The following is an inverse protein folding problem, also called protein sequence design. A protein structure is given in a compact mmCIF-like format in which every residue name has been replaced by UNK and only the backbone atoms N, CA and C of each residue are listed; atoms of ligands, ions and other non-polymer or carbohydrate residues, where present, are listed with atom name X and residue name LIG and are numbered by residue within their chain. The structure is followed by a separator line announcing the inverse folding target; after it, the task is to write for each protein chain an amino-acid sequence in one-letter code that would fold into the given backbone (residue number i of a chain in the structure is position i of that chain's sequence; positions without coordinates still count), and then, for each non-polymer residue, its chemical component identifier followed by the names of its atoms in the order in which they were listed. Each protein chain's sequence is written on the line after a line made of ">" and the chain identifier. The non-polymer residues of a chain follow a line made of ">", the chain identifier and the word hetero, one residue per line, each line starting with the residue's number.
data_IF_731568148117
#
_entry.id   IF_731568148117
#
_cell.length_a   1.000
_cell.length_b   1.000
_cell.length_c   1.000
_cell.angle_alpha   90.00
_cell.angle_beta   90.00
_cell.angle_gamma   90.00
#
_symmetry.space_group_name_H-M   'P 1'
#
loop_
_entity.id
_entity.type
_entity.pdbx_description
1 polymer ?
#
# COMPACT_ATOMS: atom_id res chain seq x y z
N UNK A 1 30.60 -35.49 -33.57
CA UNK A 1 29.94 -34.33 -34.14
C UNK A 1 29.00 -34.26 -32.40
N UNK A 2 29.39 -33.98 -31.48
CA UNK A 2 28.60 -34.21 -29.87
C UNK A 2 27.30 -32.91 -30.35
N UNK A 3 26.05 -33.08 -30.65
CA UNK A 3 24.92 -32.32 -30.47
C UNK A 3 25.33 -31.75 -28.76
N UNK A 4 25.32 -30.72 -28.63
CA UNK A 4 25.28 -29.89 -26.97
C UNK A 4 23.83 -29.91 -27.21
N UNK A 5 22.91 -30.18 -26.22
CA UNK A 5 21.51 -30.45 -26.10
C UNK A 5 21.62 -29.08 -24.96
N UNK A 6 20.76 -28.05 -24.83
CA UNK A 6 20.72 -26.78 -24.27
C UNK A 6 20.31 -26.85 -22.88
N UNK A 7 20.80 -27.12 -22.17
CA UNK A 7 20.08 -27.28 -20.83
C UNK A 7 18.84 -26.24 -20.01
N UNK A 8 17.55 -27.31 -19.59
CA UNK A 8 16.79 -27.03 -19.58
C UNK A 8 16.77 -25.51 -18.13
N UNK A 9 16.95 -23.92 -18.89
CA UNK A 9 17.01 -23.20 -18.13
C UNK A 9 15.82 -23.01 -17.59
N UNK A 10 15.82 -23.15 -15.62
CA UNK A 10 14.70 -22.80 -14.84
C UNK A 10 13.56 -21.81 -15.62
N UNK A 11 12.26 -22.09 -15.66
CA UNK A 11 11.40 -21.27 -16.21
C UNK A 11 11.25 -20.77 -14.58
N UNK A 12 11.77 -19.69 -14.19
CA UNK A 12 11.28 -18.73 -13.25
C UNK A 12 9.49 -18.94 -13.34
N UNK A 13 8.97 -19.50 -12.09
CA UNK A 13 7.46 -19.29 -11.53
C UNK A 13 6.96 -18.18 -12.10
N UNK A 14 6.59 -17.77 -13.03
CA UNK A 14 5.74 -16.18 -13.03
C UNK A 14 4.67 -16.19 -12.18
N UNK A 15 5.30 -15.30 -11.42
CA UNK A 15 3.99 -14.74 -10.74
C UNK A 15 3.27 -14.84 -11.07
N UNK A 16 1.64 -14.91 -10.02
CA UNK A 16 0.14 -14.72 -10.41
C UNK A 16 0.11 -13.54 -9.89
N UNK A 17 -0.60 -13.13 -11.16
CA UNK A 17 -1.18 -11.39 -11.29
C UNK A 17 -1.50 -11.28 -9.85
N UNK A 18 -0.64 -10.14 -9.48
CA UNK A 18 -0.55 -9.66 -8.28
C UNK A 18 -1.96 -8.79 -7.92
N UNK A 19 -2.91 -8.79 -6.98
CA UNK A 19 -4.39 -7.99 -7.06
C UNK A 19 -4.49 -6.60 -6.30
N UNK A 20 -5.24 -5.84 -6.65
CA UNK A 20 -5.10 -4.56 -6.61
C UNK A 20 -4.95 -4.46 -5.27
N UNK A 21 -5.33 -5.14 -4.35
CA UNK A 21 -4.85 -5.11 -2.76
C UNK A 21 -3.45 -5.04 -2.50
N UNK A 22 -2.56 -5.85 -3.13
CA UNK A 22 -1.31 -6.32 -3.21
C UNK A 22 -0.41 -4.72 -3.11
N UNK A 23 -0.67 -4.28 -4.24
CA UNK A 23 -0.48 -2.72 -4.81
C UNK A 23 -0.57 -1.73 -3.92
N UNK A 24 -1.97 -1.88 -3.56
CA UNK A 24 -2.00 -0.65 -1.94
C UNK A 24 -1.27 -0.82 -1.33
N UNK A 25 -1.06 -2.31 -0.65
CA UNK A 25 -0.53 -2.54 0.82
C UNK A 25 1.07 -2.06 0.16
N UNK A 26 2.11 -2.43 -1.21
CA UNK A 26 3.32 -1.85 -1.81
C UNK A 26 3.30 -0.38 -1.88
N UNK A 27 2.47 0.38 -1.99
CA UNK A 27 1.99 1.80 -1.95
C UNK A 27 2.18 2.64 -0.67
N UNK A 28 1.76 2.03 0.08
CA UNK A 28 1.47 2.69 1.41
C UNK A 28 2.87 1.82 2.41
N UNK A 29 3.19 0.50 2.23
CA UNK A 29 4.80 0.69 2.90
C UNK A 29 5.70 1.37 2.23
N UNK A 30 6.21 1.27 0.82
CA UNK A 30 6.79 2.42 0.38
C UNK A 30 6.78 3.61 0.97
N UNK A 31 5.61 4.38 1.23
CA UNK A 31 5.36 5.40 1.98
C UNK A 31 5.94 5.49 3.53
N UNK A 32 5.34 4.66 3.98
CA UNK A 32 6.27 4.39 5.37
C UNK A 32 7.88 4.17 5.55
N UNK A 33 8.43 3.27 4.53
CA UNK A 33 9.26 3.10 4.67
C UNK A 33 10.56 4.68 3.88
N UNK A 34 9.68 4.89 3.13
CA UNK A 34 10.43 6.49 2.51
C UNK A 34 10.64 7.55 3.18
N UNK A 35 9.35 8.00 3.69
CA UNK A 35 8.70 8.72 4.30
C UNK A 35 8.29 9.09 5.65
N UNK A 36 8.14 7.77 6.04
CA UNK A 36 7.74 7.59 7.60
C UNK A 36 8.19 8.23 8.87
N UNK A 37 9.65 9.17 8.94
CA UNK A 37 10.08 9.73 9.57
C UNK A 37 10.26 10.96 9.48
N UNK A 38 8.98 11.55 8.45
CA UNK A 38 9.24 12.98 8.23
C UNK A 38 7.97 13.44 9.08
N UNK A 39 8.13 14.63 9.17
CA UNK A 39 7.29 15.57 9.95
C UNK A 39 5.89 15.80 8.97
N UNK A 40 5.12 15.34 8.77
CA UNK A 40 3.85 15.59 8.24
C UNK A 40 2.90 17.62 8.91
N UNK A 41 2.79 17.08 10.13
CA UNK A 41 2.65 18.35 11.01
C UNK A 41 3.41 18.47 12.41
N UNK A 42 3.56 19.70 13.34
CA UNK A 42 4.34 19.60 14.38
C UNK A 42 4.05 18.63 15.44
N UNK A 43 5.04 17.97 15.19
CA UNK A 43 5.44 16.52 16.41
C UNK A 43 4.79 15.94 15.69
N UNK A 44 4.00 15.55 14.17
CA UNK A 44 3.17 14.09 13.84
C UNK A 44 4.23 14.04 12.64
N UNK A 45 4.74 12.75 12.71
CA UNK A 45 5.53 12.27 11.74
C UNK A 45 4.43 11.26 10.67
N UNK A 46 4.99 11.03 9.34
CA UNK A 46 3.99 10.05 8.49
C UNK A 46 3.64 8.77 8.78
N UNK A 47 4.46 8.58 9.47
CA UNK A 47 4.43 7.47 10.15
C UNK A 47 3.22 6.86 10.87
N UNK A 48 3.18 8.37 12.38
CA UNK A 48 2.16 8.35 13.04
C UNK A 48 0.94 8.62 12.68
N UNK A 49 0.63 9.53 11.54
CA UNK A 49 -0.37 9.67 10.84
C UNK A 49 -1.01 8.79 10.50
N UNK A 50 -0.43 8.47 9.13
CA UNK A 50 -0.81 7.04 8.54
C UNK A 50 -1.04 5.62 9.37
N UNK A 51 -0.49 5.33 10.43
CA UNK A 51 -0.52 4.20 11.19
C UNK A 51 -1.76 4.40 12.15
N UNK A 52 -2.23 5.75 11.80
CA UNK A 52 -3.65 5.97 13.09
C UNK A 52 -4.35 5.71 12.34
N UNK A 53 -4.72 6.00 10.95
CA UNK A 53 -5.62 5.92 9.98
C UNK A 53 -6.22 4.37 9.78
N UNK A 54 -4.68 3.56 10.05
CA UNK A 54 -5.41 2.22 9.31
C UNK A 54 -5.19 1.35 10.89
N UNK A 55 -5.98 1.51 11.62
CA UNK A 55 -6.21 0.50 12.98
C UNK A 55 -7.08 -0.24 12.58
N UNK A 56 -6.67 -1.47 12.70
CA UNK A 56 -7.51 -2.63 12.65
C UNK A 56 -7.89 -3.06 10.81
N UNK A 57 -6.89 -2.73 10.10
CA UNK A 57 -6.15 -3.26 8.87
C UNK A 57 -4.99 -4.12 9.14
N UNK A 58 -5.30 -5.03 8.63
CA UNK A 58 -3.83 -5.74 8.59
C UNK A 58 -3.34 -6.63 7.04
N UNK A 59 -2.76 -6.16 6.72
CA UNK A 59 -2.25 -6.27 5.35
C UNK A 59 -1.92 -8.08 5.10
N UNK A 60 -2.31 -8.63 3.74
CA UNK A 60 -2.33 -9.83 3.30
C UNK A 60 -0.75 -10.40 2.84
N UNK A 61 -0.24 -9.48 2.29
CA UNK A 61 1.12 -9.61 1.64
C UNK A 61 2.17 -9.85 3.08
N UNK A 62 2.76 -11.17 3.51
CA UNK A 62 3.41 -11.50 4.52
C UNK A 62 4.73 -10.84 4.77
N UNK A 63 5.11 -9.82 3.57
CA UNK A 63 6.21 -8.76 4.08
C UNK A 63 5.74 -8.01 3.87
N UNK A 64 4.45 -7.52 3.48
CA UNK A 64 4.06 -5.91 4.11
C UNK A 64 3.60 -5.76 5.41
N UNK A 65 2.44 -7.28 5.66
CA UNK A 65 2.40 -7.57 6.99
C UNK A 65 3.57 -7.13 8.16
N UNK A 66 5.33 -8.18 7.61
CA UNK A 66 6.10 -7.85 8.96
C UNK A 66 6.25 -6.05 9.04
N UNK A 67 6.41 -5.69 7.78
CA UNK A 67 6.89 -4.24 7.41
C UNK A 67 5.89 -3.43 8.52
N UNK A 68 4.76 -3.61 8.50
CA UNK A 68 3.85 -2.69 8.93
C UNK A 68 3.71 -3.30 10.50
N UNK A 69 4.24 -4.10 10.85
CA UNK A 69 4.18 -4.61 12.53
C UNK A 69 5.65 -4.24 12.83
N UNK A 70 6.62 -3.65 12.34
CA UNK A 70 7.68 -3.28 12.74
C UNK A 70 7.53 -1.91 12.94
N UNK A 71 6.51 -1.19 12.12
CA UNK A 71 6.43 0.43 12.64
C UNK A 71 5.39 0.52 13.46
N UNK A 72 4.33 -0.22 13.50
CA UNK A 72 3.25 -0.47 15.10
C UNK A 72 4.35 -0.38 16.06
N UNK A 73 5.50 -1.61 16.34
CA UNK A 73 5.84 -1.47 17.44
C UNK A 73 6.74 -0.51 17.64
N UNK A 74 7.53 0.19 16.78
CA UNK A 74 8.46 1.00 17.15
C UNK A 74 7.38 2.36 17.15
N UNK A 75 6.13 2.63 16.56
CA UNK A 75 5.12 4.00 17.08
C UNK A 75 4.94 3.42 18.22
N UNK A 76 4.41 2.17 19.03
CA UNK A 76 4.31 2.37 20.36
C UNK A 76 5.60 2.50 21.71
N UNK A 77 6.12 2.46 21.10
CA UNK A 77 7.76 2.66 21.74
C UNK A 77 8.11 4.35 21.86
N UNK A 78 7.49 5.04 20.68
CA UNK A 78 7.45 6.62 20.49
C UNK A 78 8.40 6.88 19.54
N UNK A 79 9.40 5.76 18.76
CA UNK A 79 10.03 5.63 18.35
C UNK A 79 10.30 5.83 16.67
N UNK A 80 10.92 5.93 15.84
CA UNK A 80 10.52 6.08 14.40
C UNK A 80 11.76 4.77 13.64
N UNK A 81 11.13 4.89 12.67
CA UNK A 81 12.15 4.10 11.71
C UNK A 81 12.68 4.24 10.71
N UNK A 82 13.88 4.70 10.71
CA UNK A 82 14.31 5.66 9.56
C UNK A 82 14.55 5.25 8.22
N UNK A 83 14.74 5.08 7.04
CA UNK A 83 14.73 4.48 5.87
C UNK A 83 16.10 3.67 5.87
N UNK A 84 17.10 4.12 6.01
CA UNK A 84 18.43 3.80 7.06
C UNK A 84 18.23 2.08 7.39
N UNK A 85 17.12 1.91 8.27
CA UNK A 85 17.15 0.64 8.91
C UNK A 85 16.63 -0.50 7.80
N UNK A 86 15.96 -0.10 7.00
CA UNK A 86 15.54 -0.80 5.72
C UNK A 86 16.59 -1.53 4.25
N UNK A 87 17.49 -0.33 4.67
CA UNK A 87 18.41 -0.59 3.65
C UNK A 87 19.31 -1.71 4.00
N UNK A 88 19.62 -1.65 4.83
CA UNK A 88 20.39 -2.42 5.85
C UNK A 88 19.33 -3.77 6.45
N UNK A 89 18.41 -3.98 6.54
CA UNK A 89 17.30 -5.31 6.58
C UNK A 89 18.66 -6.52 7.00
N UNK A 90 18.43 -7.08 7.67
CA UNK A 90 18.56 -8.43 7.74
C UNK A 90 18.22 -9.43 6.15
N UNK A 91 16.69 -9.50 6.26
CA UNK A 91 15.99 -10.32 5.47
C UNK A 91 15.94 -9.11 3.83
N UNK A 92 16.59 -10.20 2.90
CA UNK A 92 17.29 -10.30 1.96
C UNK A 92 16.17 -9.13 0.96
N UNK A 93 15.17 -9.68 0.63
CA UNK A 93 13.51 -9.14 0.41
C UNK A 93 12.99 -7.62 0.39
N UNK A 94 13.08 -7.34 1.60
CA UNK A 94 13.04 -6.20 2.00
C UNK A 94 14.10 -5.31 2.05
N UNK A 95 15.41 -5.70 2.12
CA UNK A 95 16.05 -4.40 1.64
C UNK A 95 16.74 -4.18 -0.40
N UNK A 96 16.12 -5.50 -0.82
CA UNK A 96 16.03 -5.21 -2.34
C UNK A 96 14.98 -4.56 -2.84
N UNK A 97 14.05 -4.46 -2.03
CA UNK A 97 12.46 -3.57 -2.64
C UNK A 97 12.75 -2.74 -2.35
N UNK A 98 13.19 -2.19 -0.73
CA UNK A 98 13.97 -0.66 -0.19
C UNK A 98 14.62 0.03 -1.31
N UNK A 99 15.93 -0.95 -1.81
CA UNK A 99 17.08 0.43 -2.44
C UNK A 99 16.42 0.08 -4.23
N UNK A 100 15.43 -1.10 -4.69
CA UNK A 100 14.29 -0.62 -5.68
C UNK A 100 13.72 0.90 -5.71
N UNK A 101 12.61 0.73 -4.44
CA UNK A 101 12.07 2.13 -4.42
C UNK A 101 13.29 3.34 -4.40
N UNK A 102 14.68 3.20 -4.06
CA UNK A 102 14.94 4.92 -4.00
C UNK A 102 15.59 5.07 -5.34
N UNK A 103 16.03 3.90 -6.18
CA UNK A 103 16.56 3.77 -6.97
C UNK A 103 15.70 4.25 -8.30
N UNK A 104 14.57 3.81 -8.24
CA UNK A 104 13.35 4.58 -9.23
C UNK A 104 13.26 5.98 -9.53
N UNK A 105 14.12 6.47 -8.75
CA UNK A 105 13.80 8.46 -8.87
C UNK A 105 13.86 8.56 -10.25
N UNK A 106 12.80 8.97 -10.57
CA UNK A 106 12.13 9.42 -12.25
C UNK A 106 12.81 10.71 -12.13
N UNK A 107 13.87 10.59 -12.54
CA UNK A 107 14.38 12.53 -12.90
C UNK A 107 14.05 12.72 -14.35
N UNK A 108 12.92 13.46 -13.61
CA UNK A 108 11.96 14.30 -14.49
C UNK A 108 13.40 14.98 -15.33
N UNK A 109 13.33 15.12 -16.66
CA UNK A 109 14.30 15.65 -17.83
C UNK A 109 13.73 17.21 -17.53
N UNK A 110 15.06 17.85 -16.97
CA UNK A 110 15.36 19.46 -17.20
C UNK A 110 14.19 19.98 -18.36
N UNK A 111 13.90 19.28 -19.15
CA UNK A 111 12.85 19.53 -20.75
C UNK A 111 11.95 20.31 -20.36
N UNK A 112 11.33 19.34 -19.32
CA UNK A 112 9.78 19.33 -19.38
C UNK A 112 10.06 21.10 -17.86
N UNK A 113 10.63 21.58 -17.05
CA UNK A 113 10.47 22.38 -16.25
C UNK A 113 11.32 23.33 -17.21
N UNK A 114 12.28 24.03 -17.92
CA UNK A 114 12.47 24.57 -18.74
C UNK A 114 12.12 25.24 -20.00
N UNK A 115 11.79 23.99 -20.67
CA UNK A 115 11.18 24.47 -21.85
C UNK A 115 9.68 24.32 -21.90
N UNK A 116 9.19 23.97 -21.43
CA UNK A 116 7.25 23.47 -21.32
C UNK A 116 6.80 24.23 -20.03
N UNK A 117 7.35 24.88 -19.52
CA UNK A 117 6.72 25.63 -17.92
C UNK A 117 5.88 24.97 -17.01
N UNK A 118 6.48 23.60 -16.63
CA UNK A 118 5.31 22.32 -16.13
C UNK A 118 6.14 21.87 -14.91
N UNK A 119 5.72 22.44 -14.22
CA UNK A 119 6.39 22.28 -12.49
C UNK A 119 5.30 21.28 -11.88
N UNK A 120 6.40 19.81 -12.26
CA UNK A 120 6.05 18.56 -11.56
C UNK A 120 6.51 18.70 -9.95
N UNK A 121 5.96 19.11 -9.06
CA UNK A 121 6.04 18.77 -7.85
C UNK A 121 6.85 17.42 -7.26
N UNK A 122 7.55 17.99 -6.25
CA UNK A 122 8.35 15.96 -5.74
C UNK A 122 7.20 15.64 -4.87
N UNK A 123 7.51 14.30 -4.78
CA UNK A 123 6.83 13.73 -3.89
C UNK A 123 6.90 13.87 -2.18
N UNK A 124 7.74 14.40 -2.01
CA UNK A 124 7.92 14.96 -0.78
C UNK A 124 7.45 16.91 -0.46
N UNK A 125 7.02 17.04 -1.69
CA UNK A 125 6.44 18.74 -1.63
C UNK A 125 4.69 18.43 -1.33
N UNK A 126 4.59 17.18 -1.62
CA UNK A 126 2.81 17.26 -1.56
C UNK A 126 2.23 16.13 -0.06
N UNK A 127 3.39 15.63 0.49
CA UNK A 127 3.86 14.37 0.91
C UNK A 127 2.35 14.52 1.80
N UNK A 128 1.64 15.26 2.05
CA UNK A 128 0.58 15.14 3.37
C UNK A 128 -1.23 14.50 2.27
N UNK A 129 -1.49 15.41 1.11
CA UNK A 129 -1.94 14.73 0.34
C UNK A 129 -1.26 13.17 -0.90
N UNK A 130 -0.29 13.15 -0.72
CA UNK A 130 0.16 11.51 -0.87
C UNK A 130 -0.07 10.56 0.53
N UNK A 131 -0.17 10.63 0.94
CA UNK A 131 -0.41 10.36 2.85
C UNK A 131 -1.61 9.58 2.64
N UNK A 132 -2.34 11.11 2.55
CA UNK A 132 -4.09 11.07 2.39
C UNK A 132 -4.57 10.54 1.17
N UNK A 133 -4.52 10.58 -0.07
CA UNK A 133 -4.79 9.68 -0.89
C UNK A 133 -4.11 8.32 -0.88
N UNK A 134 -3.17 7.57 -0.03
CA UNK A 134 -2.82 6.02 0.03
C UNK A 134 -3.93 5.83 0.76
N UNK A 135 -4.01 6.19 2.12
CA UNK A 135 -4.89 5.72 2.78
C UNK A 135 -6.26 5.48 2.43
N UNK A 136 -6.76 6.43 1.52
CA UNK A 136 -8.06 6.13 1.18
C UNK A 136 -8.36 5.43 0.27
N UNK A 137 -7.44 5.01 -0.58
CA UNK A 137 -7.01 4.07 -1.63
C UNK A 137 -7.07 2.59 -0.99
N UNK A 138 -5.95 2.95 -0.08
CA UNK A 138 -5.72 1.23 0.80
C UNK A 138 -7.51 0.75 1.50
N UNK A 139 -7.76 2.05 2.16
CA UNK A 139 -9.33 1.56 2.94
C UNK A 139 -10.58 1.28 2.33
N UNK A 140 -10.04 1.84 0.67
CA UNK A 140 -11.63 1.49 -0.25
C UNK A 140 -11.13 0.10 -0.90
N UNK A 141 -10.23 -0.33 -1.16
CA UNK A 141 -9.79 -1.38 -1.70
C UNK A 141 -10.25 -2.43 -0.81
N UNK A 142 -9.60 -2.16 0.76
CA UNK A 142 -9.57 -3.25 1.44
C UNK A 142 -11.28 -3.41 1.95
N UNK A 143 -11.86 -2.74 1.97
CA UNK A 143 -13.44 -2.83 2.10
C UNK A 143 -14.24 -3.77 1.09
N UNK A 144 -13.67 -3.23 -0.27
CA UNK A 144 -14.19 -3.87 -1.49
C UNK A 144 -14.02 -5.65 -1.46
N UNK A 145 -12.79 -5.80 -0.68
CA UNK A 145 -12.72 -7.19 -0.57
C UNK A 145 -13.24 -7.79 1.05
N UNK A 146 -13.68 -6.85 1.65
CA UNK A 146 -14.55 -7.37 2.46
C UNK A 146 -16.24 -7.25 1.90
N UNK A 147 -16.33 -6.41 1.04
CA UNK A 147 -17.66 -6.86 0.02
C UNK A 147 -17.72 -7.82 -0.76
N UNK A 148 -16.89 -8.29 -1.33
CA UNK A 148 -16.35 -9.96 -1.93
C UNK A 148 -16.48 -11.03 -1.26
N UNK A 149 -16.17 -11.07 0.19
CA UNK A 149 -16.04 -11.89 1.34
C UNK A 149 -17.66 -12.05 1.29
N UNK A 150 -18.36 -11.20 1.85
CA UNK A 150 -19.73 -10.79 2.10
C UNK A 150 -20.45 -11.86 0.92
N UNK A 151 -19.99 -11.69 -0.42
CA UNK A 151 -20.90 -12.17 -1.13
C UNK A 151 -21.05 -13.64 -1.82
N UNK A 152 -19.02 -13.88 -1.44
CA UNK A 152 -19.34 -15.34 -1.36
C UNK A 152 -19.99 -16.18 -0.19
N UNK A 153 -19.92 -15.27 1.26
CA UNK A 153 -20.52 -16.34 2.52
C UNK A 153 -21.94 -16.45 1.74
N UNK A 154 -22.91 -15.76 1.18
CA UNK A 154 -24.21 -15.72 0.90
C UNK A 154 -24.58 -16.85 0.20
N UNK A 155 -23.55 -16.88 -0.87
CA UNK A 155 -23.59 -18.44 -2.12
C UNK A 155 -23.25 -19.36 -1.23
N UNK A 156 -22.96 -19.81 0.00
CA UNK A 156 -22.69 -20.95 0.72
C UNK A 156 -24.27 -21.00 2.04
N UNK A 157 -24.66 -20.15 2.31
CA UNK A 157 -25.52 -19.88 3.41
C UNK A 157 -27.18 -20.37 3.12
N UNK A 158 -27.79 -21.07 4.07
CA UNK A 158 -28.91 -21.58 4.35
C UNK A 158 -29.65 -21.33 5.11
N UNK A 159 -29.67 -20.37 5.96
CA UNK A 159 -29.95 -19.55 7.01
C UNK A 159 -30.15 -18.00 6.88
N UNK A 160 -31.90 -17.97 6.25
CA UNK A 160 -32.27 -16.23 6.46
C UNK A 160 -31.91 -15.73 7.35
N UNK A 161 -31.52 -15.80 8.40
CA UNK A 161 -31.30 -14.92 9.86
C UNK A 161 -30.06 -14.58 9.49
N UNK A 162 -28.81 -15.88 8.97
CA UNK A 162 -27.43 -15.07 8.28
C UNK A 162 -27.75 -14.34 7.08
N UNK A 163 -28.63 -14.80 6.74
CA UNK A 163 -28.54 -14.12 4.78
C UNK A 163 -29.01 -13.03 5.46
N UNK A 164 -29.95 -12.63 6.32
CA UNK A 164 -29.89 -10.78 6.53
C UNK A 164 -29.12 -10.39 6.97
N UNK A 165 -28.05 -10.88 8.19
CA UNK A 165 -27.23 -10.14 9.16
C UNK A 165 -25.74 -10.18 8.08
N UNK A 166 -25.75 -11.20 6.86
CA UNK A 166 -24.54 -10.53 6.03
C UNK A 166 -24.87 -9.28 5.02
N UNK A 167 -26.28 -9.20 4.49
CA UNK A 167 -26.86 -8.85 4.18
C UNK A 167 -26.76 -7.05 4.31
N UNK A 168 -26.69 -7.32 5.81
CA UNK A 168 -26.67 -5.48 6.62
C UNK A 168 -24.89 -5.24 6.58
N UNK A 169 -24.22 -6.34 6.50
CA UNK A 169 -23.11 -6.34 6.64
C UNK A 169 -22.48 -5.99 5.18
N UNK A 170 -22.62 -5.87 4.04
CA UNK A 170 -22.45 -5.60 3.24
C UNK A 170 -23.05 -4.06 2.75
N UNK A 171 -24.26 -3.43 2.66
CA UNK A 171 -24.55 -2.52 2.90
C UNK A 171 -23.81 -2.11 3.72
N UNK A 172 -23.39 -1.91 4.63
CA UNK A 172 -22.55 -1.46 5.42
C UNK A 172 -21.09 -0.71 4.91
N UNK A 173 -20.63 -1.83 4.27
CA UNK A 173 -19.27 -1.74 3.57
C UNK A 173 -20.09 -0.91 2.30
N UNK A 174 -20.37 -0.99 1.37
CA UNK A 174 -20.82 -0.46 0.25
C UNK A 174 -21.29 0.85 0.70
N UNK A 175 -21.75 1.79 1.48
CA UNK A 175 -22.15 2.76 2.17
C UNK A 175 -20.71 3.81 2.72
N UNK A 176 -19.57 2.71 2.51
CA UNK A 176 -18.38 3.35 3.30
C UNK A 176 -17.62 3.45 2.08
N UNK A 177 -17.76 2.38 1.09
CA UNK A 177 -17.22 2.69 -0.03
C UNK A 177 -17.38 3.81 -1.06
N UNK A 178 -18.36 4.45 -1.16
CA UNK A 178 -19.29 5.40 -1.62
C UNK A 178 -18.25 6.44 -1.01
N UNK A 179 -18.20 6.80 0.25
CA UNK A 179 -18.20 7.65 0.76
C UNK A 179 -16.61 7.67 0.51
N UNK A 180 -15.66 7.04 0.57
CA UNK A 180 -14.42 6.83 0.30
C UNK A 180 -14.06 7.12 -1.58
N UNK A 181 -15.09 6.73 -2.06
CA UNK A 181 -15.00 7.29 -3.34
C UNK A 181 -15.39 8.59 -4.00
N UNK A 182 -16.07 9.24 -3.28
CA UNK A 182 -16.77 10.64 -2.81
C UNK A 182 -15.26 11.56 -2.88
N UNK A 183 -14.43 11.48 -1.64
CA UNK A 183 -13.42 11.70 -1.16
C UNK A 183 -12.67 11.62 -2.07
N UNK A 184 -12.27 10.60 -2.48
CA UNK A 184 -10.98 10.90 -3.56
C UNK A 184 -11.30 11.37 -4.72
N UNK A 185 -12.78 11.47 -5.52
CA UNK A 185 -12.73 12.31 -6.15
C UNK A 185 -13.03 13.85 -6.35
N UNK A 186 -12.93 14.12 -5.25
CA UNK A 186 -13.08 15.20 -4.17
C UNK A 186 -11.41 15.96 -4.55
N UNK A 187 -10.29 14.91 -4.35
CA UNK A 187 -9.00 15.18 -4.00
C UNK A 187 -8.43 15.43 -5.25
N UNK A 188 -8.85 14.44 -6.32
CA UNK A 188 -8.06 14.45 -7.99
C UNK A 188 -8.29 15.56 -8.83
N UNK A 189 -9.94 16.10 -8.38
CA UNK A 189 -10.66 16.86 -9.20
C UNK A 189 -9.55 18.54 -8.92
#
# INVERSE_FOLDING_TARGET
>A
VDFFAPSEENLTVADAPKNKLYYQEEAFIRLLILFGAKELEPSVTVSQYVLGEIVGIDFQDPIFHHILTLFREHDARQATLPTDYFIHHQENEIREMTIGWLSSKYELSELWTEKFEIYVPFEEDVLDKTAFINILRLKKTYIEEKMKACHLRLQSIKSEEEEIAIMKEYMFYKNVSMAAAKELGSVIG
#
